data_IF_249593246381
#
_entry.id   IF_249593246381
#
_cell.length_a   1.000
_cell.length_b   1.000
_cell.length_c   1.000
_cell.angle_alpha   90.00
_cell.angle_beta   90.00
_cell.angle_gamma   90.00
#
_symmetry.space_group_name_H-M   'P 1'
#
loop_
_entity.id
_entity.type
_entity.pdbx_description
1 polymer ?
#
# COMPACT_ATOMS: atom_id res chain seq x y z
N UNK A 1 2.83 31.08 12.97
CA UNK A 1 2.62 30.49 11.97
C UNK A 1 4.33 29.80 11.84
N UNK A 2 4.91 28.92 11.49
CA UNK A 2 6.43 28.52 10.83
C UNK A 2 6.58 28.55 9.81
N UNK A 3 7.08 29.20 8.91
CA UNK A 3 7.82 28.95 7.40
C UNK A 3 9.40 28.61 7.32
N UNK A 4 9.29 27.61 6.81
CA UNK A 4 10.93 27.27 6.26
C UNK A 4 10.81 26.82 5.07
N UNK A 5 12.13 27.23 4.22
CA UNK A 5 12.41 27.04 2.82
C UNK A 5 12.58 25.30 2.07
N UNK A 6 12.07 25.04 1.25
CA UNK A 6 12.87 23.66 0.42
C UNK A 6 13.46 25.09 -0.37
N UNK A 7 14.89 24.58 -0.45
CA UNK A 7 16.31 25.25 -0.99
C UNK A 7 16.25 24.94 -2.40
N UNK A 8 16.95 25.51 -3.14
CA UNK A 8 17.14 24.92 -4.85
C UNK A 8 17.75 23.71 -4.83
N UNK A 9 18.42 23.26 -3.80
CA UNK A 9 19.27 22.10 -4.09
C UNK A 9 17.75 20.99 -3.58
N UNK A 10 16.94 21.25 -3.05
CA UNK A 10 16.09 20.19 -3.24
C UNK A 10 15.56 19.83 -4.32
N UNK A 11 15.16 20.80 -5.18
CA UNK A 11 15.38 20.73 -6.62
C UNK A 11 13.88 21.34 -7.21
N UNK A 12 13.14 22.40 -6.33
CA UNK A 12 11.43 22.82 -6.54
C UNK A 12 11.51 24.38 -7.74
N UNK A 13 13.04 24.73 -8.14
CA UNK A 13 13.01 25.83 -8.87
C UNK A 13 13.47 27.17 -7.77
N UNK A 14 13.27 28.18 -7.70
CA UNK A 14 13.19 29.52 -6.59
C UNK A 14 12.64 28.92 -5.10
N UNK A 15 13.10 29.33 -3.65
CA UNK A 15 12.83 29.00 -2.67
C UNK A 15 11.11 28.82 -2.71
N UNK A 16 10.76 27.80 -2.43
CA UNK A 16 9.97 27.37 -1.87
C UNK A 16 9.25 27.26 -0.47
N UNK A 17 8.28 27.68 -0.17
CA UNK A 17 7.93 28.55 1.21
C UNK A 17 7.06 27.26 1.46
N UNK A 18 7.10 26.99 2.79
CA UNK A 18 6.69 25.89 3.58
C UNK A 18 5.98 26.10 4.47
N UNK A 19 4.83 26.40 4.86
CA UNK A 19 3.77 26.89 6.10
C UNK A 19 3.50 26.02 6.88
N UNK A 20 3.86 25.77 8.00
CA UNK A 20 3.62 24.82 8.76
C UNK A 20 2.53 25.57 10.34
N UNK A 21 1.71 24.35 10.91
CA UNK A 21 0.62 24.76 12.10
C UNK A 21 1.64 24.65 13.39
N UNK A 22 1.00 25.22 14.28
CA UNK A 22 2.11 25.75 15.73
C UNK A 22 2.31 23.87 16.18
N UNK A 23 1.87 22.97 15.90
CA UNK A 23 1.95 21.53 16.43
C UNK A 23 2.60 20.70 15.80
N UNK A 24 3.48 21.01 14.80
CA UNK A 24 4.65 20.29 14.29
C UNK A 24 5.67 21.51 13.90
N UNK A 25 7.24 20.70 14.34
CA UNK A 25 8.66 21.32 14.19
C UNK A 25 8.81 20.38 12.52
N UNK A 26 9.64 21.62 11.92
CA UNK A 26 10.17 21.47 10.91
C UNK A 26 10.79 19.98 10.81
N UNK A 27 11.54 20.07 11.49
CA UNK A 27 12.51 18.78 11.43
C UNK A 27 12.08 17.71 11.72
N UNK A 28 10.32 17.32 12.34
CA UNK A 28 9.86 16.38 12.46
C UNK A 28 9.56 15.97 10.86
N UNK A 29 9.15 16.88 10.26
CA UNK A 29 8.04 17.11 8.67
C UNK A 29 9.17 16.85 8.21
N UNK A 30 9.71 16.98 8.15
CA UNK A 30 11.43 16.90 6.91
C UNK A 30 11.80 15.77 7.38
N UNK A 31 12.08 14.77 8.22
CA UNK A 31 11.78 13.08 8.39
C UNK A 31 11.33 12.55 8.42
N UNK A 32 10.13 12.96 8.10
CA UNK A 32 9.23 12.33 8.00
C UNK A 32 8.50 11.72 6.30
N UNK A 33 9.10 10.13 6.52
CA UNK A 33 8.73 10.05 5.23
C UNK A 33 7.61 9.52 4.50
N UNK A 34 6.67 10.09 4.57
CA UNK A 34 5.77 9.93 3.36
C UNK A 34 6.40 11.69 2.89
N UNK A 35 6.28 12.37 3.80
CA UNK A 35 6.56 13.79 2.92
C UNK A 35 7.65 14.00 2.30
N UNK A 36 9.00 13.21 2.74
CA UNK A 36 10.00 13.13 1.44
C UNK A 36 9.35 12.42 0.65
N UNK A 37 8.59 11.04 0.35
CA UNK A 37 8.13 10.24 -0.37
C UNK A 37 7.73 11.42 -1.94
N UNK A 38 6.42 11.73 -1.39
CA UNK A 38 5.65 12.77 -2.14
C UNK A 38 6.89 13.81 -2.63
N UNK A 39 7.24 14.46 -2.00
CA UNK A 39 8.13 15.77 -2.39
C UNK A 39 9.09 15.41 -3.21
N UNK A 40 9.85 14.00 -3.27
CA UNK A 40 10.89 13.54 -4.24
C UNK A 40 10.25 13.08 -5.56
N UNK A 41 9.30 12.68 -5.29
CA UNK A 41 7.98 12.10 -6.59
C UNK A 41 7.86 13.05 -7.58
N UNK A 42 6.57 14.09 -6.76
CA UNK A 42 6.42 15.51 -7.17
C UNK A 42 7.70 16.29 -8.51
N UNK A 43 8.71 16.33 -7.05
CA UNK A 43 9.72 16.78 -8.07
C UNK A 43 10.49 16.49 -9.37
N UNK A 44 10.29 14.84 -9.47
CA UNK A 44 10.64 14.21 -11.01
C UNK A 44 9.50 14.63 -11.69
N UNK A 45 8.35 14.61 -11.27
CA UNK A 45 7.50 14.71 -12.54
C UNK A 45 7.27 16.22 -12.83
N UNK A 46 7.61 16.96 -12.13
CA UNK A 46 7.72 18.33 -12.25
C UNK A 46 8.71 18.75 -13.37
N UNK A 47 10.26 17.78 -13.01
CA UNK A 47 11.31 18.03 -13.80
C UNK A 47 10.92 17.11 -15.32
N UNK A 48 10.41 16.52 -15.25
CA UNK A 48 9.93 15.32 -16.63
C UNK A 48 9.24 16.36 -17.94
N UNK A 49 8.90 17.80 -17.38
CA UNK A 49 8.25 18.52 -18.18
C UNK A 49 9.06 19.47 -19.21
N UNK A 50 10.90 19.40 -18.65
CA UNK A 50 11.83 19.22 -19.47
C UNK A 50 11.75 18.73 -20.81
N UNK A 51 11.52 17.46 -20.79
CA UNK A 51 11.05 17.00 -22.11
C UNK A 51 10.74 17.63 -23.27
N UNK A 52 10.58 18.24 -24.54
CA UNK A 52 10.16 18.58 -25.53
C UNK A 52 9.09 17.57 -26.10
N UNK A 53 9.30 16.46 -25.74
CA UNK A 53 7.77 15.70 -25.75
C UNK A 53 7.09 15.12 -24.49
N UNK A 54 6.92 16.27 -23.65
CA UNK A 54 5.77 16.09 -22.57
C UNK A 54 4.85 17.18 -22.95
N UNK A 55 3.62 17.04 -22.22
CA UNK A 55 2.52 17.48 -22.46
C UNK A 55 2.49 18.74 -22.35
N UNK A 56 2.94 19.15 -20.90
CA UNK A 56 3.29 20.28 -20.19
C UNK A 56 4.49 21.26 -21.24
N UNK A 57 5.49 20.77 -21.87
CA UNK A 57 6.34 21.41 -21.88
C UNK A 57 6.68 22.61 -22.66
N UNK A 58 5.54 23.21 -22.79
CA UNK A 58 5.70 24.76 -23.77
C UNK A 58 5.30 25.52 -22.63
N UNK A 59 4.79 24.97 -21.15
CA UNK A 59 3.64 25.55 -19.94
C UNK A 59 3.75 25.16 -18.30
N UNK A 60 5.20 25.14 -18.79
CA UNK A 60 5.47 23.77 -17.29
C UNK A 60 4.82 24.43 -15.60
N UNK A 61 4.36 23.54 -15.15
CA UNK A 61 3.61 23.86 -13.66
C UNK A 61 5.05 23.91 -12.95
N UNK A 62 5.13 25.06 -11.80
CA UNK A 62 5.89 24.61 -10.90
C UNK A 62 5.24 24.54 -9.57
N UNK A 63 5.94 23.88 -8.12
CA UNK A 63 5.56 24.03 -7.13
C UNK A 63 5.56 25.45 -6.66
N UNK A 64 4.70 26.42 -5.73
CA UNK A 64 4.83 27.63 -5.51
C UNK A 64 5.05 27.73 -3.97
N UNK A 65 4.63 27.27 -3.38
CA UNK A 65 3.91 26.96 -1.86
C UNK A 65 3.69 25.61 -1.39
N UNK A 66 3.98 25.27 -0.18
CA UNK A 66 3.21 23.84 0.53
C UNK A 66 2.57 24.57 1.99
N UNK A 67 1.30 24.72 2.15
CA UNK A 67 0.65 25.02 3.26
C UNK A 67 0.17 23.75 4.13
N UNK A 68 0.79 23.19 5.25
CA UNK A 68 0.73 22.42 6.19
C UNK A 68 -0.62 22.52 6.69
N UNK A 69 -1.89 21.97 6.60
CA UNK A 69 -3.21 22.65 7.15
C UNK A 69 -3.48 21.82 8.51
N UNK A 70 -2.85 20.62 8.77
CA UNK A 70 -3.55 19.92 9.93
C UNK A 70 -2.46 18.66 9.80
N UNK A 71 -2.12 17.77 11.27
CA UNK A 71 -1.13 17.26 11.81
C UNK A 71 -1.83 16.05 12.66
N UNK A 72 -1.88 15.16 12.28
CA UNK A 72 -2.89 13.85 13.23
C UNK A 72 -1.60 13.37 13.86
N UNK A 73 -1.18 13.05 15.25
CA UNK A 73 -0.33 12.51 15.96
C UNK A 73 -0.68 11.18 16.71
N UNK A 74 -0.15 10.02 16.77
CA UNK A 74 -0.05 8.74 17.14
C UNK A 74 1.19 8.48 18.14
N UNK A 75 0.56 9.03 19.47
CA UNK A 75 1.73 9.27 20.41
C UNK A 75 2.56 10.33 20.15
N UNK A 76 4.00 9.60 20.10
CA UNK A 76 5.00 11.14 19.33
C UNK A 76 5.41 10.58 17.83
N UNK A 77 4.50 9.96 17.35
CA UNK A 77 4.97 9.71 15.72
C UNK A 77 3.55 10.47 14.97
N UNK A 78 4.42 10.88 13.53
CA UNK A 78 3.33 11.77 12.92
C UNK A 78 2.49 10.37 12.49
N UNK A 79 1.15 10.83 12.27
CA UNK A 79 0.11 9.57 11.77
C UNK A 79 -0.08 10.53 10.58
N UNK A 80 -1.01 11.21 10.78
CA UNK A 80 -1.34 11.88 9.06
C UNK A 80 -0.95 13.22 8.87
N UNK A 81 -0.75 13.60 7.61
CA UNK A 81 -0.75 14.80 7.36
C UNK A 81 -1.35 15.80 6.57
N UNK A 82 -2.49 16.58 6.03
CA UNK A 82 -2.81 17.18 5.57
C UNK A 82 -2.17 18.72 5.10
N UNK A 83 -2.21 18.36 3.63
CA UNK A 83 -1.57 19.71 3.30
C UNK A 83 -2.13 20.54 1.78
N UNK A 84 -2.08 22.04 1.39
CA UNK A 84 -2.51 22.26 0.41
C UNK A 84 -1.40 22.85 -0.80
N UNK A 85 -0.93 22.19 -1.43
CA UNK A 85 0.68 22.46 -2.06
C UNK A 85 -0.35 23.51 -3.56
N UNK A 86 0.32 24.57 -3.54
CA UNK A 86 0.04 25.83 -4.52
C UNK A 86 0.99 25.30 -5.74
N UNK A 87 0.55 24.95 -7.03
CA UNK A 87 1.21 24.21 -8.40
C UNK A 87 0.62 24.85 -9.52
N UNK A 88 0.89 25.91 -10.20
CA UNK A 88 0.94 26.60 -10.86
C UNK A 88 1.89 26.78 -12.52
N UNK A 89 1.42 26.85 -13.64
CA UNK A 89 1.94 27.57 -14.73
C UNK A 89 1.43 28.79 -15.31
N UNK A 90 1.65 29.50 -16.51
CA UNK A 90 1.59 30.31 -16.78
C UNK A 90 -0.25 31.02 -16.91
N UNK A 91 -0.98 29.92 -17.13
CA UNK A 91 -2.31 29.88 -17.07
C UNK A 91 -3.02 29.37 -16.12
N UNK A 92 -3.00 28.42 -15.51
CA UNK A 92 -3.37 27.62 -14.61
C UNK A 92 -3.12 27.11 -13.06
N UNK A 93 -3.92 27.07 -12.56
CA UNK A 93 -3.55 26.21 -11.31
C UNK A 93 -4.23 24.53 -11.09
N UNK A 94 -3.43 24.05 -10.47
CA UNK A 94 -3.40 22.46 -10.33
C UNK A 94 -4.32 22.25 -8.89
N UNK A 95 -5.01 21.69 -8.55
CA UNK A 95 -5.82 20.95 -7.53
C UNK A 95 -4.76 20.25 -6.81
N UNK A 96 -4.29 20.94 -5.61
CA UNK A 96 -2.67 20.18 -4.60
C UNK A 96 -2.99 19.82 -3.29
N UNK A 97 -4.63 19.91 -3.10
CA UNK A 97 -4.68 19.02 -1.63
C UNK A 97 -4.96 17.88 -1.79
N UNK A 98 -3.87 17.52 -0.78
CA UNK A 98 -2.99 15.62 -0.31
C UNK A 98 -3.28 15.52 1.20
N UNK A 99 -3.97 14.32 1.31
CA UNK A 99 -4.03 13.65 2.89
C UNK A 99 -2.56 12.60 2.61
N UNK A 100 -1.51 12.74 2.80
CA UNK A 100 -0.22 11.80 3.93
C UNK A 100 -0.53 10.91 4.63
N UNK A 101 -0.03 9.89 4.28
CA UNK A 101 -0.18 9.27 5.22
C UNK A 101 0.41 7.39 4.75
N UNK A 102 1.47 7.63 3.93
CA UNK A 102 2.26 7.03 2.97
C UNK A 102 1.73 5.38 2.84
N UNK A 103 2.83 4.87 2.69
CA UNK A 103 2.53 3.56 2.07
C UNK A 103 1.58 2.03 3.18
N UNK A 104 1.04 1.10 2.42
CA UNK A 104 0.77 0.13 3.33
C UNK A 104 0.94 -1.19 2.28
N UNK A 105 0.89 -2.43 2.97
CA UNK A 105 0.88 -3.21 1.92
C UNK A 105 -0.48 -4.37 2.21
N UNK A 106 -0.84 -5.05 0.95
CA UNK A 106 -1.45 -5.91 1.50
C UNK A 106 -1.09 -7.19 0.82
N UNK A 107 -2.26 -8.19 1.43
CA UNK A 107 -1.94 -9.93 1.04
C UNK A 107 -2.99 -10.59 0.51
N UNK A 108 -2.92 -10.83 -0.38
CA UNK A 108 -4.22 -12.04 -0.99
C UNK A 108 -3.56 -13.01 -0.48
N UNK A 109 -4.06 -13.36 0.76
CA UNK A 109 -3.97 -15.12 1.14
C UNK A 109 -5.24 -16.21 0.82
N UNK A 110 -4.20 -16.89 -0.25
CA UNK A 110 -4.96 -18.26 -0.44
C UNK A 110 -4.84 -19.45 -0.22
N UNK A 111 -5.80 -19.78 0.23
CA UNK A 111 -5.87 -21.70 0.98
C UNK A 111 -6.66 -22.55 0.01
N UNK A 112 -5.68 -23.42 -0.31
CA UNK A 112 -5.85 -24.83 -0.96
C UNK A 112 -6.17 -25.86 0.19
N UNK A 113 -7.34 -26.66 0.09
CA UNK A 113 -7.27 -27.81 0.86
C UNK A 113 -6.88 -28.80 0.20
N UNK A 114 -6.29 -29.39 1.09
CA UNK A 114 -5.52 -30.75 0.52
C UNK A 114 -5.75 -31.49 -0.23
N UNK A 115 -5.65 -32.30 -0.99
CA UNK A 115 -6.13 -33.22 -1.56
C UNK A 115 -7.24 -32.91 -3.48
N UNK A 116 -7.49 -31.52 -3.24
CA UNK A 116 -8.45 -30.39 -4.03
C UNK A 116 -7.12 -29.88 -5.32
N UNK A 117 -7.83 -30.00 -6.11
CA UNK A 117 -7.19 -28.94 -7.58
C UNK A 117 -8.03 -27.54 -7.39
N UNK A 118 -8.94 -27.58 -7.18
CA UNK A 118 -9.51 -26.45 -7.88
C UNK A 118 -10.55 -25.27 -6.67
N UNK A 119 -10.16 -26.10 -5.37
CA UNK A 119 -11.19 -25.51 -4.20
C UNK A 119 -10.11 -24.56 -3.85
N UNK A 120 -10.35 -23.16 -3.62
CA UNK A 120 -9.42 -22.39 -3.19
C UNK A 120 -10.74 -20.99 -2.10
N UNK A 121 -9.98 -21.03 -1.22
CA UNK A 121 -10.23 -20.37 0.33
C UNK A 121 -9.24 -18.57 0.30
N UNK A 122 -10.12 -17.94 0.48
CA UNK A 122 -9.40 -16.78 1.21
C UNK A 122 -9.63 -16.06 2.33
N UNK A 123 -8.65 -15.91 2.98
CA UNK A 123 -8.61 -15.07 4.23
C UNK A 123 -8.67 -13.81 3.85
N UNK A 124 -10.11 -12.55 4.73
CA UNK A 124 -10.31 -11.58 5.15
C UNK A 124 -10.84 -11.24 6.58
N UNK A 125 -10.59 -9.66 6.43
CA UNK A 125 -10.40 -9.36 7.79
C UNK A 125 -11.84 -8.34 7.84
N UNK A 126 -12.70 -8.43 8.62
CA UNK A 126 -13.40 -7.28 8.86
C UNK A 126 -13.48 -6.81 10.62
N UNK A 127 -12.90 -5.60 10.02
CA UNK A 127 -12.63 -4.55 10.96
C UNK A 127 -13.15 -3.15 10.64
N UNK A 128 -13.41 -2.20 11.47
CA UNK A 128 -14.10 -0.61 11.58
C UNK A 128 -12.93 0.21 10.59
N UNK A 129 -13.66 0.46 9.26
CA UNK A 129 -12.92 2.18 9.07
C UNK A 129 -14.00 2.83 8.92
N UNK A 130 -13.58 3.38 10.00
CA UNK A 130 -14.29 5.22 10.27
C UNK A 130 -14.07 6.06 9.28
N UNK A 131 -13.41 6.42 8.52
CA UNK A 131 -13.14 7.06 7.52
C UNK A 131 -14.31 6.49 6.06
N UNK A 132 -14.73 5.35 6.03
CA UNK A 132 -15.67 5.30 5.11
C UNK A 132 -17.31 4.97 5.86
N UNK A 133 -17.49 5.15 7.24
CA UNK A 133 -18.55 5.34 8.29
C UNK A 133 -18.81 3.68 8.49
N UNK A 134 -17.67 2.94 7.93
CA UNK A 134 -18.04 1.36 8.28
C UNK A 134 -17.24 0.85 9.58
N UNK A 135 -18.05 -0.05 10.54
CA UNK A 135 -18.10 -0.62 11.69
C UNK A 135 -17.17 -1.84 11.40
N UNK A 136 -17.83 -2.47 10.48
CA UNK A 136 -17.67 -3.82 9.60
C UNK A 136 -17.10 -4.29 7.88
N UNK A 137 -16.12 -3.55 7.98
CA UNK A 137 -16.14 -3.34 6.44
C UNK A 137 -14.82 -4.65 6.05
N UNK A 138 -15.26 -5.28 5.34
CA UNK A 138 -14.89 -6.34 4.86
C UNK A 138 -13.36 -6.45 3.85
N UNK A 139 -12.64 -6.65 4.16
CA UNK A 139 -11.37 -6.27 3.26
C UNK A 139 -10.04 -7.45 3.61
N UNK A 140 -9.12 -7.67 2.40
CA UNK A 140 -8.15 -8.69 2.85
C UNK A 140 -7.00 -8.07 3.82
N UNK A 141 -6.40 -9.10 4.38
CA UNK A 141 -5.12 -8.07 5.40
C UNK A 141 -4.19 -7.14 4.98
N UNK A 142 -3.67 -6.61 5.58
CA UNK A 142 -2.85 -5.36 5.02
C UNK A 142 -2.25 -4.53 6.60
N UNK A 143 -0.84 -4.19 5.83
CA UNK A 143 -0.15 -3.41 6.92
C UNK A 143 0.80 -2.03 6.35
N UNK A 144 0.72 -1.16 7.33
CA UNK A 144 1.71 -0.24 7.12
C UNK A 144 3.12 -0.26 7.23
N UNK A 145 3.80 0.84 6.39
CA UNK A 145 5.03 0.15 6.04
C UNK A 145 5.62 1.14 7.04
N UNK A 146 6.86 1.17 7.75
CA UNK A 146 7.50 1.60 8.54
C UNK A 146 8.58 2.37 7.71
N UNK A 147 8.12 3.07 6.57
CA UNK A 147 9.23 3.97 5.64
C UNK A 147 10.25 3.48 5.09
N UNK A 148 10.17 1.75 5.23
CA UNK A 148 10.67 1.18 4.10
C UNK A 148 10.27 0.78 2.74
N UNK A 149 11.24 0.21 1.69
CA UNK A 149 10.78 -0.34 0.77
C UNK A 149 10.32 -1.96 0.97
N UNK A 150 8.91 -2.31 0.69
CA UNK A 150 8.30 -3.63 0.53
C UNK A 150 8.17 -3.96 1.74
N UNK A 151 7.78 -5.49 2.10
CA UNK A 151 7.42 -6.45 3.06
C UNK A 151 8.77 -6.29 3.82
N UNK A 152 7.79 -5.99 5.02
CA UNK A 152 8.68 -5.58 6.28
C UNK A 152 8.52 -6.51 7.35
N UNK A 153 8.72 -6.91 8.36
CA UNK A 153 9.24 -7.11 9.81
C UNK A 153 7.69 -6.64 10.11
N UNK A 154 7.63 -5.39 10.52
CA UNK A 154 6.20 -5.01 10.99
C UNK A 154 4.93 -5.07 10.17
N UNK A 155 5.07 -5.03 8.91
CA UNK A 155 3.52 -5.56 7.68
C UNK A 155 3.38 -7.13 8.63
N UNK A 156 4.63 -7.75 8.32
CA UNK A 156 3.93 -9.10 8.73
C UNK A 156 3.89 -9.26 9.88
N UNK A 157 4.09 -8.92 11.07
CA UNK A 157 3.79 -8.61 12.38
C UNK A 157 2.24 -8.16 12.39
N UNK A 158 1.79 -7.38 12.09
CA UNK A 158 0.58 -7.13 12.15
C UNK A 158 -0.54 -7.67 11.18
N UNK A 159 -0.42 -8.60 10.19
CA UNK A 159 -0.92 -9.24 9.49
C UNK A 159 -0.93 -10.92 10.61
N UNK A 160 0.41 -11.04 11.19
CA UNK A 160 0.18 -12.13 11.68
C UNK A 160 -0.52 -11.68 13.46
N UNK A 161 -0.82 -10.82 13.77
CA UNK A 161 -1.77 -10.11 14.79
C UNK A 161 -3.08 -10.09 14.07
N UNK A 162 -3.67 -9.53 12.51
CA UNK A 162 -4.87 -9.97 12.42
C UNK A 162 -5.35 -10.86 12.03
N UNK A 163 -4.40 -11.91 11.47
CA UNK A 163 -4.98 -13.10 11.38
C UNK A 163 -4.56 -14.44 12.14
N UNK A 164 -3.47 -14.46 12.82
CA UNK A 164 -3.08 -15.10 13.49
C UNK A 164 -1.84 -16.59 12.62
N UNK A 165 -1.68 -16.16 11.61
CA UNK A 165 -0.62 -16.99 10.54
C UNK A 165 0.66 -16.13 10.38
N UNK A 166 1.68 -16.61 11.05
CA UNK A 166 2.81 -16.08 10.34
C UNK A 166 3.19 -15.86 8.93
N UNK A 167 3.82 -15.45 8.65
CA UNK A 167 4.09 -14.67 7.09
C UNK A 167 5.56 -14.68 6.76
N UNK A 168 6.43 -15.19 6.00
CA UNK A 168 7.68 -15.09 5.79
C UNK A 168 7.88 -13.83 4.93
N UNK A 169 8.87 -13.10 4.40
CA UNK A 169 8.76 -12.46 3.06
C UNK A 169 9.43 -12.96 1.87
N UNK A 170 9.76 -14.31 2.25
CA UNK A 170 10.39 -15.37 1.20
C UNK A 170 9.08 -16.14 0.84
N UNK A 171 8.30 -16.43 1.06
CA UNK A 171 6.72 -16.83 0.70
C UNK A 171 6.14 -16.50 0.34
N UNK A 172 6.20 -14.92 -0.34
CA UNK A 172 5.52 -13.95 -0.91
C UNK A 172 5.59 -13.51 -2.33
N UNK A 173 5.03 -13.45 -3.09
CA UNK A 173 4.60 -13.01 -4.73
C UNK A 173 4.41 -11.43 -4.74
N UNK A 174 5.57 -10.96 -5.35
CA UNK A 174 4.67 -9.41 -5.13
C UNK A 174 3.64 -9.46 -6.58
N UNK A 175 2.41 -9.14 -6.47
CA UNK A 175 1.48 -9.57 -7.70
C UNK A 175 1.98 -7.44 -8.52
N UNK A 176 1.56 -6.72 -8.00
CA UNK A 176 2.32 -5.76 -8.65
C UNK A 176 3.49 -5.37 -8.98
N UNK A 177 4.33 -5.74 -8.65
CA UNK A 177 5.87 -6.07 -9.11
C UNK A 177 5.72 -6.85 -10.62
N UNK A 178 4.94 -7.99 -10.43
CA UNK A 178 5.18 -8.96 -11.54
C UNK A 178 4.08 -8.70 -12.42
N UNK A 179 3.02 -7.47 -12.22
CA UNK A 179 1.84 -6.76 -13.23
C UNK A 179 2.88 -5.71 -14.08
N UNK A 180 4.09 -4.64 -13.21
CA UNK A 180 4.69 -3.99 -13.85
C UNK A 180 5.26 -4.16 -14.46
N UNK A 181 6.33 -5.11 -14.53
CA UNK A 181 7.27 -5.71 -15.27
C UNK A 181 7.42 -5.47 -17.11
N UNK A 182 6.01 -5.79 -17.31
CA UNK A 182 5.86 -5.51 -18.49
C UNK A 182 4.66 -4.23 -19.33
N UNK A 183 4.79 -3.19 -18.29
CA UNK A 183 3.94 -1.79 -18.36
C UNK A 183 4.12 -1.44 -19.40
N UNK A 184 3.34 -0.76 -20.62
CA UNK A 184 3.23 -0.13 -21.58
C UNK A 184 3.58 1.21 -20.84
N UNK A 185 3.55 1.64 -19.78
CA UNK A 185 3.04 3.01 -19.15
C UNK A 185 4.32 2.96 -17.91
N UNK A 186 5.21 3.71 -18.57
CA UNK A 186 6.65 4.29 -17.60
C UNK A 186 6.17 5.56 -16.35
N UNK A 187 5.98 4.93 -15.71
CA UNK A 187 6.56 6.45 -14.17
C UNK A 187 7.24 6.18 -13.36
N UNK A 188 7.58 6.94 -12.20
CA UNK A 188 8.25 6.70 -11.63
C UNK A 188 7.62 6.60 -9.84
N UNK A 189 6.29 6.14 -10.45
CA UNK A 189 5.48 6.29 -9.08
C UNK A 189 6.27 4.60 -8.60
N UNK A 190 6.20 4.31 -7.04
CA UNK A 190 6.05 3.17 -6.45
C UNK A 190 5.29 2.00 -7.23
N UNK A 191 5.93 0.61 -7.21
CA UNK A 191 5.01 -0.45 -8.01
C UNK A 191 4.25 -0.76 -7.23
N UNK A 192 2.91 -0.07 -7.37
CA UNK A 192 1.87 -0.65 -6.29
C UNK A 192 0.78 0.03 -7.28
N UNK A 193 -0.55 -0.47 -6.16
CA UNK A 193 -1.93 0.39 -6.41
C UNK A 193 -2.31 1.24 -5.42
N UNK A 194 -2.85 1.88 -6.40
CA UNK A 194 -2.73 3.62 -5.63
C UNK A 194 -4.26 3.61 -5.45
N UNK A 195 -4.85 4.10 -4.60
CA UNK A 195 -6.45 3.56 -4.10
C UNK A 195 -7.29 5.03 -4.13
N UNK A 196 -6.59 5.72 -4.28
CA UNK A 196 -7.00 7.05 -4.59
C UNK A 196 -6.43 8.39 -4.52
N UNK A 197 -5.48 8.17 -5.88
CA UNK A 197 -4.68 8.91 -6.18
C UNK A 197 -5.07 10.48 -6.53
N UNK A 198 -6.17 11.13 -6.23
CA UNK A 198 -6.56 12.28 -6.40
C UNK A 198 -7.01 13.37 -4.90
N UNK A 199 -6.59 12.33 -3.61
CA UNK A 199 -6.88 12.98 -2.48
C UNK A 199 -5.38 12.70 -1.90
N UNK A 200 -4.74 11.25 -1.91
CA UNK A 200 -4.03 10.87 -0.70
C UNK A 200 -2.75 10.34 -1.54
N UNK A 201 -1.63 10.20 -0.84
CA UNK A 201 -0.10 9.78 -1.23
C UNK A 201 0.17 8.46 -0.91
N UNK A 202 -1.22 7.14 -0.69
CA UNK A 202 -1.04 5.90 -0.71
C UNK A 202 -1.10 5.30 -1.31
N UNK A 203 -0.03 4.34 -1.63
CA UNK A 203 0.07 3.45 -2.38
C UNK A 203 0.35 1.51 -1.86
N UNK A 204 -0.11 0.75 -2.14
CA UNK A 204 -0.32 -0.67 -1.28
C UNK A 204 0.38 -1.56 -2.53
N UNK A 205 1.75 -1.85 -2.20
CA UNK A 205 1.92 -2.71 -3.29
C UNK A 205 0.69 -4.09 -2.52
N UNK A 206 0.63 -4.88 -3.62
CA UNK A 206 -0.03 -6.15 -3.48
C UNK A 206 0.78 -7.38 -3.38
N UNK A 207 0.91 -8.02 -2.24
CA UNK A 207 1.90 -9.49 -2.49
C UNK A 207 0.39 -10.76 -2.96
N UNK A 208 0.98 -11.97 -3.10
CA UNK A 208 0.19 -13.19 -2.79
C UNK A 208 0.94 -14.05 -1.84
N UNK A 209 0.61 -14.59 -0.78
CA UNK A 209 0.86 -15.84 -0.13
C UNK A 209 -0.64 -17.08 -0.31
N UNK A 210 -0.06 -18.04 -1.06
CA UNK A 210 -0.88 -19.08 -1.65
C UNK A 210 0.36 -20.62 -0.84
N UNK A 211 -0.95 -20.90 0.48
CA UNK A 211 -0.80 -22.34 0.87
C UNK A 211 -1.46 -23.37 0.22
N UNK A 212 -1.12 -24.93 0.76
CA UNK A 212 -1.74 -25.63 1.03
C UNK A 212 -2.04 -26.09 2.69
N UNK A 213 -3.18 -26.26 3.05
CA UNK A 213 -3.60 -26.71 4.53
C UNK A 213 -4.52 -27.36 4.79
N UNK A 214 -4.80 -28.46 5.83
CA UNK A 214 -5.75 -29.36 6.02
C UNK A 214 -6.78 -28.27 5.84
N UNK A 215 -8.11 -28.85 5.46
CA UNK A 215 -9.32 -28.76 5.51
C UNK A 215 -10.56 -27.85 6.41
N UNK A 216 -9.48 -29.27 7.77
CA UNK A 216 -10.44 -28.68 9.12
C UNK A 216 -9.49 -27.32 9.45
N UNK A 217 -8.22 -27.48 9.48
CA UNK A 217 -7.40 -26.05 9.55
C UNK A 217 -7.93 -24.99 9.22
N UNK A 218 -8.45 -24.92 7.55
CA UNK A 218 -9.19 -23.77 7.39
C UNK A 218 -10.66 -23.66 7.95
N UNK A 219 -11.38 -24.35 8.04
CA UNK A 219 -12.33 -24.08 8.62
C UNK A 219 -12.17 -23.43 10.51
N UNK A 220 -11.18 -24.20 10.83
CA UNK A 220 -10.75 -23.35 12.43
C UNK A 220 -10.88 -21.95 12.21
N UNK A 221 -10.02 -21.96 10.88
CA UNK A 221 -9.65 -20.28 10.82
C UNK A 221 -11.37 -19.07 10.43
N UNK A 222 -12.46 -19.84 10.47
CA UNK A 222 -13.33 -19.27 10.20
C UNK A 222 -14.38 -18.71 11.32
N UNK A 223 -14.23 -17.29 11.31
CA UNK A 223 -14.56 -16.58 12.71
C UNK A 223 -14.35 -16.48 13.80
N UNK A 224 -12.85 -16.49 13.76
CA UNK A 224 -11.66 -16.66 14.78
C UNK A 224 -11.56 -14.68 15.49
N UNK A 225 -12.26 -14.71 16.77
CA UNK A 225 -11.50 -12.94 16.73
C UNK A 225 -10.09 -12.87 16.99
N UNK A 226 -9.25 -12.18 16.13
CA UNK A 226 -7.72 -11.69 16.06
C UNK A 226 -7.89 -10.24 16.35
N UNK A 227 -6.46 -9.58 16.51
CA UNK A 227 -6.01 -8.44 17.17
C UNK A 227 -5.75 -8.19 18.38
N UNK A 228 -4.82 -7.11 18.96
CA UNK A 228 -5.03 -7.09 20.11
C UNK A 228 -6.01 -6.41 20.92
N UNK A 229 -7.23 -6.64 21.55
CA UNK A 229 -8.76 -6.10 22.01
C UNK A 229 -8.31 -4.54 23.30
N UNK A 230 -7.27 -5.21 23.67
CA UNK A 230 -6.42 -3.88 24.78
C UNK A 230 -5.78 -2.76 23.67
N UNK A 231 -5.79 -2.72 22.32
CA UNK A 231 -5.82 -1.58 21.90
C UNK A 231 -6.75 -0.94 20.74
N UNK A 232 -8.13 -1.42 21.39
CA UNK A 232 -9.68 -1.28 20.58
C UNK A 232 -9.42 -1.82 19.10
N UNK A 233 -8.68 -2.38 18.39
CA UNK A 233 -8.67 -2.65 17.32
C UNK A 233 -9.69 -4.22 17.29
N UNK A 234 -10.81 -4.08 16.84
CA UNK A 234 -11.96 -5.47 17.02
C UNK A 234 -11.70 -5.97 14.99
N UNK A 235 -10.73 -7.09 15.57
CA UNK A 235 -10.98 -7.89 14.12
C UNK A 235 -11.22 -9.27 13.76
N UNK A 236 -12.23 -9.58 13.38
CA UNK A 236 -12.92 -10.83 12.77
C UNK A 236 -12.63 -11.52 11.59
N UNK A 237 -11.83 -12.66 11.77
CA UNK A 237 -11.37 -13.18 10.36
C UNK A 237 -12.73 -13.50 9.80
N UNK A 238 -12.73 -13.88 8.35
CA UNK A 238 -13.82 -14.20 7.55
C UNK A 238 -12.81 -14.90 6.59
N UNK A 239 -13.40 -16.40 6.17
CA UNK A 239 -12.50 -17.26 5.39
C UNK A 239 -13.64 -17.64 4.15
N UNK A 240 -13.35 -16.76 2.84
CA UNK A 240 -14.80 -16.92 2.09
C UNK A 240 -13.78 -17.42 0.50
N UNK A 241 -15.12 -18.29 -0.36
CA UNK A 241 -14.63 -18.83 -1.08
C UNK A 241 -14.36 -17.67 -2.50
N UNK A 242 -13.14 -17.95 -2.25
CA UNK A 242 -12.02 -17.51 -4.13
C UNK A 242 -13.45 -16.78 -5.04
N UNK A 243 -14.09 -18.13 -5.32
CA UNK A 243 -14.88 -17.69 -6.21
C UNK A 243 -16.57 -16.54 -6.19
N UNK A 244 -16.42 -16.25 -4.77
CA UNK A 244 -16.99 -15.12 -4.08
C UNK A 244 -16.34 -13.95 -3.73
N UNK A 245 -15.02 -14.38 -4.01
CA UNK A 245 -14.01 -12.67 -3.50
C UNK A 245 -14.70 -11.60 -3.49
N UNK A 246 -14.70 -11.36 -4.93
CA UNK A 246 -15.36 -10.56 -6.07
C UNK A 246 -16.19 -9.92 -5.63
N UNK A 247 -16.96 -10.87 -5.27
CA UNK A 247 -18.78 -10.07 -4.75
C UNK A 247 -18.95 -9.69 -3.58
N UNK A 248 -17.92 -10.08 -2.41
CA UNK A 248 -18.05 -9.92 -0.93
C UNK A 248 -17.12 -9.05 -0.97
N UNK A 249 -16.17 -8.95 -1.51
CA UNK A 249 -15.14 -8.39 -1.00
C UNK A 249 -15.31 -6.52 -1.92
N UNK A 250 -16.32 -6.55 -2.57
CA UNK A 250 -16.09 -5.41 -4.00
C UNK A 250 -16.45 -4.12 -3.54
N UNK A 251 -16.27 -3.96 -2.49
CA UNK A 251 -16.37 -2.77 -1.67
C UNK A 251 -14.74 -2.09 -1.49
N UNK A 252 -13.65 -3.21 -0.86
CA UNK A 252 -12.09 -2.70 -0.86
C UNK A 252 -11.46 -3.04 -1.96
N UNK A 253 -10.50 -1.81 -2.22
CA UNK A 253 -9.46 -1.26 -3.45
C UNK A 253 -9.12 -2.29 -3.64
N UNK A 254 -8.16 -2.39 -2.39
CA UNK A 254 -7.12 -3.68 -2.33
C UNK A 254 -7.91 -5.25 -2.79
N UNK A 255 -8.35 -5.58 -2.12
CA UNK A 255 -9.05 -6.97 -2.75
C UNK A 255 -9.55 -7.19 -3.82
N UNK A 256 -10.44 -6.06 -4.61
CA UNK A 256 -10.18 -5.92 -6.16
C UNK A 256 -9.27 -6.30 -6.97
N UNK A 257 -7.93 -5.29 -6.49
CA UNK A 257 -6.74 -5.01 -7.24
C UNK A 257 -6.20 -6.38 -7.15
N UNK A 258 -6.24 -6.98 -5.80
CA UNK A 258 -5.40 -8.21 -5.85
C UNK A 258 -6.38 -9.83 -6.78
N UNK A 259 -7.11 -9.28 -6.53
CA UNK A 259 -8.11 -10.77 -7.18
C UNK A 259 -7.97 -10.34 -8.42
N UNK A 260 -7.73 -9.25 -9.41
CA UNK A 260 -7.81 -8.89 -10.72
C UNK A 260 -6.42 -9.11 -11.28
N UNK A 261 -5.51 -9.07 -10.39
CA UNK A 261 -3.89 -8.67 -10.79
C UNK A 261 -3.66 -10.37 -10.57
N UNK A 262 -4.14 -11.60 -9.30
CA UNK A 262 -3.89 -12.77 -9.53
C UNK A 262 -4.19 -13.14 -10.83
N UNK A 263 -5.85 -12.80 -11.23
CA UNK A 263 -6.41 -13.53 -12.21
C UNK A 263 -6.05 -12.86 -13.59
N UNK A 264 -5.58 -11.95 -13.63
CA UNK A 264 -4.52 -11.47 -15.04
C UNK A 264 -3.43 -12.10 -15.22
N UNK A 265 -2.78 -12.31 -13.96
CA UNK A 265 -1.31 -12.94 -13.76
C UNK A 265 -1.11 -14.12 -14.11
N UNK A 266 -2.59 -15.01 -13.83
CA UNK A 266 -2.40 -16.40 -13.74
C UNK A 266 -2.99 -16.89 -15.38
N UNK A 267 -4.17 -16.05 -15.99
CA UNK A 267 -4.47 -15.78 -17.43
C UNK A 267 -3.18 -15.56 -18.43
N UNK A 268 -2.02 -14.96 -17.60
CA UNK A 268 -1.09 -14.37 -19.20
C UNK A 268 0.15 -15.44 -18.73
N UNK A 269 -0.02 -16.72 -17.80
CA UNK A 269 0.97 -17.84 -17.59
C UNK A 269 2.00 -17.05 -16.43
N UNK A 270 1.99 -16.10 -16.26
CA UNK A 270 2.98 -15.35 -15.34
C UNK A 270 3.12 -16.00 -13.65
N UNK A 271 1.64 -16.19 -13.38
CA UNK A 271 1.90 -16.75 -11.91
C UNK A 271 2.37 -18.00 -11.63
N UNK A 272 1.84 -18.82 -12.17
CA UNK A 272 2.28 -20.50 -12.07
C UNK A 272 3.61 -20.40 -12.00
N UNK A 273 4.64 -20.47 -12.86
CA UNK A 273 6.29 -20.57 -13.00
C UNK A 273 6.74 -20.11 -11.14
N UNK A 274 6.00 -18.38 -10.31
CA UNK A 274 6.24 -18.24 -9.77
C UNK A 274 6.43 -18.73 -8.24
N UNK A 275 4.98 -19.26 -8.38
CA UNK A 275 4.17 -20.57 -6.91
C UNK A 275 5.16 -21.47 -7.69
N UNK A 276 5.54 -22.09 -8.78
CA UNK A 276 6.35 -23.48 -8.79
C UNK A 276 7.85 -23.19 -8.06
N UNK A 277 8.43 -22.07 -8.55
CA UNK A 277 9.40 -22.08 -7.76
C UNK A 277 9.95 -21.36 -6.02
N UNK A 278 8.59 -20.99 -5.48
CA UNK A 278 8.44 -21.02 -3.99
C UNK A 278 7.77 -22.59 -3.15
N UNK A 279 7.64 -23.02 -4.36
CA UNK A 279 7.47 -24.75 -3.88
C UNK A 279 8.47 -25.28 -3.85
N UNK A 280 9.27 -25.27 -4.80
CA UNK A 280 10.84 -25.95 -4.72
C UNK A 280 11.36 -25.56 -3.95
N UNK A 281 11.97 -24.27 -3.38
CA UNK A 281 12.78 -23.31 -2.24
C UNK A 281 12.18 -23.54 -1.11
N UNK A 282 11.01 -24.19 -0.69
CA UNK A 282 9.91 -24.65 0.35
C UNK A 282 10.71 -26.40 0.64
N UNK A 283 10.36 -26.87 -0.59
CA UNK A 283 11.00 -28.22 -0.65
C UNK A 283 12.19 -28.86 -0.16
N UNK A 284 13.30 -27.94 -0.29
CA UNK A 284 14.64 -28.25 -0.32
C UNK A 284 15.20 -28.14 1.15
N UNK A 285 14.60 -27.46 2.08
CA UNK A 285 14.55 -27.32 3.59
C UNK A 285 14.96 -29.09 3.80
N UNK A 286 16.35 -29.52 4.61
CA UNK A 286 16.71 -30.81 4.75
C UNK A 286 16.33 -30.90 6.21
N UNK A 287 15.33 -32.02 6.74
CA UNK A 287 14.68 -32.63 7.60
C UNK A 287 16.16 -32.25 8.70
N UNK A 288 15.61 -31.42 9.83
CA UNK A 288 16.38 -31.92 10.96
C UNK A 288 15.91 -32.96 11.72
N UNK A 289 17.46 -33.49 11.17
CA UNK A 289 17.65 -34.81 12.41
C UNK A 289 17.24 -34.64 13.60
N UNK A 290 16.56 -35.67 13.78
CA UNK A 290 16.15 -35.16 15.66
C UNK A 290 17.41 -35.65 16.26
#
# INVERSE_FOLDING_TARGET
MNVFTLDEEEGFGDSVEVILPKNIEQYRLQNWVPFQDWKATLRKNLEAQKDPKHVHHSDQYSLQEISIQSVDWFGDKIGFVKLAAKIQNGKTDLPGIAFLRGGSVAVLMVLRPEGTKDERYVVMTEQPRIPAGSLRFLEIPAGMLDGQKGFTGKAANEIEEETGIKIRAEELIDLTGLALKNSKVQDDLRPAMYPSPGGSDEFIPIYLWEKEMDRQRIVDLQGQLTGMRTQGEMITLKVTDYEELWREGARDAKTLAAWALYEGLSRAGILQPEIERLKKDSGTSTPVKS
#
